data_IF_274220464293
#
_entry.id   IF_274220464293
#
_cell.length_a   1.000
_cell.length_b   1.000
_cell.length_c   1.000
_cell.angle_alpha   90.00
_cell.angle_beta   90.00
_cell.angle_gamma   90.00
#
_symmetry.space_group_name_H-M   'P 1'
#
loop_
_entity.id
_entity.type
_entity.pdbx_description
1 polymer ?
#
# COMPACT_ATOMS: atom_id res chain seq x y z
N UNK A 1 16.89 -2.72 -11.09
CA UNK A 1 16.77 -3.28 -9.86
C UNK A 1 15.14 -3.84 -9.90
N UNK A 2 14.95 -4.99 -9.41
CA UNK A 2 13.80 -5.00 -9.32
C UNK A 2 13.09 -4.87 -7.95
N UNK A 3 11.72 -4.31 -8.39
CA UNK A 3 10.88 -3.59 -7.44
C UNK A 3 10.61 -4.90 -6.30
N UNK A 4 11.20 -4.24 -4.96
CA UNK A 4 10.61 -5.07 -3.75
C UNK A 4 8.80 -4.92 -3.72
N UNK A 5 8.16 -6.14 -3.41
CA UNK A 5 6.82 -6.35 -3.11
C UNK A 5 6.32 -7.01 -2.26
N UNK A 6 5.90 -6.18 -1.29
CA UNK A 6 5.10 -7.17 -0.09
C UNK A 6 3.52 -6.86 -0.06
N UNK A 7 2.81 -7.66 0.31
CA UNK A 7 1.70 -8.24 0.48
C UNK A 7 0.26 -7.57 -1.22
N UNK A 8 1.19 -6.97 -1.77
CA UNK A 8 0.64 -6.26 -3.50
C UNK A 8 -0.72 -7.43 -3.87
N UNK A 9 -1.59 -7.34 -3.86
CA UNK A 9 -2.89 -8.04 -4.45
C UNK A 9 -2.22 -8.74 -5.90
N UNK A 10 -2.67 -9.21 -6.22
CA UNK A 10 -2.87 -9.77 -8.00
C UNK A 10 -3.08 -8.46 -8.53
N UNK A 11 -2.57 -8.98 -9.78
CA UNK A 11 -3.51 -7.63 -10.47
C UNK A 11 -4.88 -8.06 -10.95
N UNK A 12 -5.71 -6.96 -11.28
CA UNK A 12 -6.97 -7.52 -11.64
C UNK A 12 -6.64 -7.79 -13.42
N UNK A 13 -6.77 -8.68 -14.60
CA UNK A 13 -6.69 -8.63 -15.57
C UNK A 13 -8.37 -8.32 -16.43
N UNK A 14 -8.97 -8.01 -15.54
CA UNK A 14 -10.47 -7.69 -16.01
C UNK A 14 -10.76 -6.40 -15.05
N UNK A 15 -9.91 -5.61 -15.29
CA UNK A 15 -10.18 -4.23 -14.69
C UNK A 15 -10.79 -3.55 -15.82
N UNK A 16 -11.58 -2.78 -15.40
CA UNK A 16 -12.81 -2.05 -16.26
C UNK A 16 -12.62 -0.30 -15.77
N UNK A 17 -13.05 0.46 -17.13
CA UNK A 17 -13.14 2.19 -16.80
C UNK A 17 -11.92 2.46 -15.57
N UNK A 18 -12.33 3.47 -14.91
CA UNK A 18 -11.61 3.89 -14.00
C UNK A 18 -10.46 5.50 -14.23
N UNK A 19 -10.73 5.02 -15.80
CA UNK A 19 -9.10 6.07 -16.20
C UNK A 19 -9.33 7.49 -15.42
N UNK A 20 -10.55 7.85 -15.11
CA UNK A 20 -10.25 9.31 -14.32
C UNK A 20 -9.50 9.23 -12.66
N UNK A 21 -9.94 8.65 -12.28
CA UNK A 21 -9.61 8.12 -11.20
C UNK A 21 -8.35 7.57 -10.88
N UNK A 22 -7.77 7.13 -11.73
CA UNK A 22 -6.10 6.64 -12.03
C UNK A 22 -5.42 7.80 -13.01
N UNK A 23 -5.99 9.11 -13.54
CA UNK A 23 -5.35 9.80 -13.75
C UNK A 23 -5.22 11.13 -12.43
N UNK A 24 -6.33 10.95 -11.77
CA UNK A 24 -6.65 12.05 -10.65
C UNK A 24 -5.05 11.57 -9.35
N UNK A 25 -5.20 9.88 -9.43
CA UNK A 25 -4.46 9.38 -8.71
C UNK A 25 -3.01 10.12 -8.95
N UNK A 26 -2.79 9.92 -10.61
CA UNK A 26 -1.11 10.17 -10.46
C UNK A 26 -1.22 11.54 -10.83
N UNK A 27 -2.27 12.40 -11.07
CA UNK A 27 -2.01 13.67 -10.72
C UNK A 27 -1.67 14.31 -9.55
N UNK A 28 -2.32 13.67 -8.49
CA UNK A 28 -1.93 13.88 -6.98
C UNK A 28 -0.31 13.46 -6.90
N UNK A 29 -0.06 12.45 -7.15
CA UNK A 29 1.23 11.76 -6.69
C UNK A 29 2.41 12.47 -7.18
N UNK A 30 1.72 13.46 -8.71
CA UNK A 30 2.88 13.93 -9.59
C UNK A 30 3.26 15.33 -9.42
N UNK A 31 1.68 15.97 -8.80
CA UNK A 31 1.43 17.70 -8.77
C UNK A 31 2.06 17.62 -7.39
N UNK A 32 2.32 17.41 -6.47
CA UNK A 32 3.33 17.75 -5.48
C UNK A 32 4.80 17.90 -5.24
N UNK A 33 5.58 18.74 -5.06
CA UNK A 33 6.58 19.66 -5.24
C UNK A 33 8.14 18.21 -5.26
N UNK A 34 8.51 18.71 -5.74
CA UNK A 34 9.87 17.55 -5.37
C UNK A 34 10.18 18.08 -4.01
N UNK A 35 10.30 16.57 -3.31
CA UNK A 35 10.76 16.94 -1.79
C UNK A 35 9.64 16.75 -0.76
N UNK A 36 8.47 16.44 -1.08
CA UNK A 36 7.43 16.62 -0.63
C UNK A 36 6.52 15.15 -0.57
N UNK A 37 6.28 14.54 0.73
CA UNK A 37 5.74 13.19 1.01
C UNK A 37 4.38 12.92 0.27
N UNK A 38 3.79 12.60 -0.91
CA UNK A 38 2.50 12.37 -1.33
C UNK A 38 1.68 11.49 -0.37
N UNK A 39 0.35 11.85 -0.13
CA UNK A 39 -0.44 11.50 0.16
C UNK A 39 -1.91 11.35 -0.52
N UNK A 40 -2.50 10.44 -1.03
CA UNK A 40 -3.46 10.82 -1.63
C UNK A 40 -4.71 9.71 -0.94
N UNK A 41 -5.61 10.16 -1.16
CA UNK A 41 -7.31 9.32 -0.40
C UNK A 41 -7.87 9.02 -1.65
N UNK A 42 -8.24 7.68 -1.36
CA UNK A 42 -9.16 6.98 -2.12
C UNK A 42 -10.63 7.00 -0.98
N UNK A 43 -11.83 7.40 -1.31
CA UNK A 43 -13.18 7.44 -0.32
C UNK A 43 -14.35 7.34 -1.38
N UNK A 44 -15.10 5.93 -0.27
CA UNK A 44 -16.36 6.33 -0.63
C UNK A 44 -17.09 4.65 -0.48
N UNK A 45 -18.01 5.09 -1.12
CA UNK A 45 -18.95 3.47 -0.32
C UNK A 45 -18.22 2.09 -0.69
N UNK A 46 -18.71 1.37 0.61
CA UNK A 46 -17.71 -0.20 0.26
C UNK A 46 -17.87 -0.87 -0.97
N UNK A 47 -17.15 -1.79 -1.08
CA UNK A 47 -17.47 -2.86 -2.83
C UNK A 47 -17.60 -1.55 -4.14
N UNK A 48 -16.89 -0.24 -3.74
CA UNK A 48 -16.81 0.43 -4.69
C UNK A 48 -15.67 0.86 -6.35
N UNK A 49 -14.69 -0.12 -5.68
CA UNK A 49 -13.70 -0.62 -6.81
C UNK A 49 -12.58 0.37 -5.89
N UNK A 50 -12.74 1.22 -4.62
CA UNK A 50 -11.41 1.89 -4.35
C UNK A 50 -10.16 0.82 -4.12
N UNK A 51 -9.97 0.46 -3.52
CA UNK A 51 -8.66 -1.32 -3.60
C UNK A 51 -8.57 -1.65 -4.93
N UNK A 52 -9.19 -2.37 -5.40
CA UNK A 52 -8.91 -2.29 -7.02
C UNK A 52 -8.32 -1.50 -7.88
N UNK A 53 -8.67 0.16 -7.73
CA UNK A 53 -7.84 1.29 -8.60
C UNK A 53 -6.58 1.34 -7.53
N UNK A 54 -6.55 1.06 -5.91
CA UNK A 54 -5.10 1.13 -5.71
C UNK A 54 -4.30 0.22 -6.31
N UNK A 55 -4.51 -1.32 -6.38
CA UNK A 55 -3.75 -2.28 -6.64
C UNK A 55 -3.46 -2.10 -8.39
N UNK A 56 -4.55 -1.61 -9.44
CA UNK A 56 -3.95 -1.15 -10.48
C UNK A 56 -3.20 0.00 -10.69
N UNK A 57 -3.06 0.60 -9.98
CA UNK A 57 -2.61 2.14 -9.46
C UNK A 57 -0.67 1.92 -9.48
N UNK A 58 -0.72 0.63 -8.75
CA UNK A 58 0.75 -0.06 -8.03
C UNK A 58 1.03 -0.71 -9.09
N UNK A 59 -0.04 -1.75 -9.88
CA UNK A 59 1.17 -2.44 -10.36
C UNK A 59 1.31 -1.68 -12.35
N UNK A 60 0.51 -0.78 -12.55
CA UNK A 60 1.16 0.55 -13.72
C UNK A 60 2.02 1.03 -13.46
N UNK A 61 2.20 1.43 -12.11
CA UNK A 61 3.54 2.02 -11.70
C UNK A 61 4.93 1.43 -10.79
N UNK A 62 5.17 -0.24 -10.95
CA UNK A 62 6.18 -0.67 -10.65
C UNK A 62 7.50 -0.07 -10.88
N UNK A 63 7.66 0.00 -12.27
CA UNK A 63 8.96 0.06 -12.81
C UNK A 63 9.74 2.01 -12.31
N UNK A 64 8.63 2.54 -11.36
CA UNK A 64 8.42 3.88 -10.85
C UNK A 64 9.35 3.82 -9.34
N UNK A 65 8.75 2.29 -8.88
CA UNK A 65 8.65 2.57 -7.24
C UNK A 65 10.35 1.05 -6.75
N UNK A 66 11.14 1.94 -6.07
CA UNK A 66 12.06 0.71 -5.35
C UNK A 66 11.11 -0.43 -4.78
N UNK A 67 10.21 -0.24 -3.79
CA UNK A 67 9.08 -1.19 -3.32
C UNK A 67 7.97 -0.34 -3.03
N UNK A 68 7.04 -1.59 -2.96
CA UNK A 68 5.36 -1.18 -2.91
C UNK A 68 5.04 -2.36 -1.75
N UNK A 69 4.81 -1.92 -0.52
CA UNK A 69 4.08 -1.97 0.53
C UNK A 69 2.90 -2.05 0.79
N UNK A 70 1.96 -3.15 0.84
CA UNK A 70 0.54 -3.09 0.89
C UNK A 70 0.32 -3.46 2.60
N UNK A 71 -0.35 -2.75 3.19
CA UNK A 71 -0.98 -3.24 4.58
C UNK A 71 -2.14 -2.65 4.75
N UNK A 72 -2.67 -4.37 5.21
CA UNK A 72 -4.30 -4.24 5.27
C UNK A 72 -4.73 -3.73 7.14
N UNK A 73 -5.27 -3.15 6.88
CA UNK A 73 -5.75 -1.23 7.86
C UNK A 73 -7.64 -1.64 8.20
N UNK A 74 -8.12 -2.59 8.21
CA UNK A 74 -9.54 -2.79 8.70
C UNK A 74 -9.66 -2.85 10.14
N UNK A 75 -9.05 -3.50 10.84
CA UNK A 75 -8.84 -3.27 12.22
C UNK A 75 -7.13 -3.49 12.72
N UNK A 76 -7.46 -2.88 13.73
CA UNK A 76 -5.75 -3.01 15.08
C UNK A 76 -5.43 -4.24 14.51
N UNK A 77 -5.91 -5.51 15.20
CA UNK A 77 -4.88 -6.80 14.84
C UNK A 77 -4.64 -6.86 13.59
N UNK A 78 -5.12 -6.54 12.35
CA UNK A 78 -5.17 -6.47 10.84
C UNK A 78 -3.63 -5.77 10.66
N UNK A 79 -3.88 -4.67 10.91
CA UNK A 79 -2.71 -3.35 10.73
C UNK A 79 -1.49 -4.41 11.57
N UNK A 80 -1.48 -4.59 12.95
CA UNK A 80 -0.70 -5.46 13.45
C UNK A 80 0.33 -6.22 13.22
N UNK A 81 -1.19 -7.26 12.50
CA UNK A 81 -0.43 -8.27 11.91
C UNK A 81 0.78 -8.41 10.77
N UNK A 82 0.08 -7.33 9.46
CA UNK A 82 0.33 -6.64 8.35
C UNK A 82 1.68 -5.81 8.41
N UNK A 83 2.10 -5.09 9.47
CA UNK A 83 3.29 -4.79 9.94
C UNK A 83 4.15 -5.21 10.25
N UNK A 84 3.67 -6.49 11.22
CA UNK A 84 4.72 -7.82 11.63
C UNK A 84 5.28 -8.43 10.05
N UNK A 85 4.37 -8.50 9.74
CA UNK A 85 5.33 -9.39 8.61
C UNK A 85 5.52 -8.74 7.60
N UNK A 86 5.45 -7.31 7.30
CA UNK A 86 6.21 -6.63 6.21
C UNK A 86 7.65 -6.68 7.02
N UNK A 87 7.78 -6.01 8.20
CA UNK A 87 8.64 -5.89 8.83
C UNK A 87 9.52 -7.68 8.53
N UNK A 88 9.24 -8.60 9.05
CA UNK A 88 9.37 -9.97 9.06
C UNK A 88 10.34 -10.00 7.48
N UNK A 89 9.35 -9.61 6.69
CA UNK A 89 9.86 -10.04 5.29
C UNK A 89 11.26 -8.41 4.73
N UNK A 90 10.99 -7.87 5.48
CA UNK A 90 12.04 -6.47 4.95
C UNK A 90 13.30 -7.23 5.67
N UNK A 91 13.53 -7.55 6.51
CA UNK A 91 14.13 -8.78 7.37
C UNK A 91 14.91 -8.88 6.70
N UNK A 92 14.24 -10.30 6.00
CA UNK A 92 14.99 -11.40 5.05
C UNK A 92 15.45 -10.16 4.01
N UNK A 93 14.48 -9.31 3.35
CA UNK A 93 15.09 -8.54 2.19
C UNK A 93 16.72 -7.73 2.57
N UNK A 94 16.92 -7.40 3.74
CA UNK A 94 18.21 -6.88 3.80
C UNK A 94 19.27 -7.85 4.29
N UNK A 95 18.89 -8.91 4.95
CA UNK A 95 19.87 -10.09 4.80
C UNK A 95 20.44 -10.50 3.44
N UNK A 96 19.11 -11.11 2.47
CA UNK A 96 19.60 -11.50 1.42
C UNK A 96 20.69 -10.50 0.29
N UNK A 97 20.53 -9.24 0.80
CA UNK A 97 21.22 -7.97 0.04
C UNK A 97 22.08 -8.03 1.06
N UNK A 98 22.78 -8.48 1.63
CA UNK A 98 24.01 -7.72 2.77
C UNK A 98 25.31 -8.14 2.09
N UNK A 99 25.81 -6.60 1.73
CA UNK A 99 27.62 -6.63 0.95
C UNK A 99 28.51 -7.81 1.32
N UNK A 100 28.22 -8.21 2.90
CA UNK A 100 29.22 -9.14 3.03
C UNK A 100 29.23 -10.59 3.27
N UNK A 101 27.76 -10.77 2.87
CA UNK A 101 27.53 -12.48 2.49
C UNK A 101 27.42 -12.64 3.58
N UNK A 102 27.65 -12.24 4.60
CA UNK A 102 26.76 -13.16 5.58
C UNK A 102 25.92 -12.21 6.46
N UNK A 103 24.69 -11.88 6.88
CA UNK A 103 23.71 -10.91 7.82
C UNK A 103 24.36 -10.59 8.97
N UNK A 104 24.41 -9.66 8.97
CA UNK A 104 24.72 -9.17 10.57
C UNK A 104 23.29 -8.75 10.96
N UNK A 105 22.62 -9.63 11.86
CA UNK A 105 21.52 -9.16 12.36
C UNK A 105 21.29 -8.40 13.40
N UNK A 106 22.13 -8.20 14.23
CA UNK A 106 22.72 -7.53 15.43
C UNK A 106 22.07 -5.76 14.73
N UNK A 107 22.91 -5.50 13.34
CA UNK A 107 22.94 -4.33 12.51
C UNK A 107 21.98 -3.78 11.88
N UNK A 108 21.23 -5.18 11.72
CA UNK A 108 19.85 -5.20 10.82
C UNK A 108 18.83 -4.59 11.50
N UNK A 109 18.96 -5.33 13.16
CA UNK A 109 17.83 -5.11 14.14
C UNK A 109 18.05 -3.71 14.81
N UNK A 110 19.13 -3.15 14.75
CA UNK A 110 19.58 -1.60 15.24
C UNK A 110 19.14 -0.94 14.72
N UNK A 111 19.55 -0.52 12.85
CA UNK A 111 18.92 0.06 12.01
C UNK A 111 17.62 0.49 12.30
N UNK A 112 16.79 -0.75 12.12
CA UNK A 112 15.41 -1.08 12.16
C UNK A 112 14.87 -0.52 13.56
N UNK A 113 15.36 -0.06 14.74
CA UNK A 113 14.97 0.33 15.57
C UNK A 113 14.43 -1.15 16.81
N UNK A 114 14.90 -2.45 16.40
CA UNK A 114 14.20 -3.32 16.78
C UNK A 114 15.49 -4.05 17.82
N UNK A 115 16.41 -3.47 18.38
CA UNK A 115 17.48 -4.04 18.75
C UNK A 115 17.09 -5.32 19.83
N UNK A 116 17.37 -6.29 19.80
CA UNK A 116 17.21 -7.39 21.05
C UNK A 116 15.63 -8.28 20.25
N UNK A 117 15.05 -7.81 19.16
CA UNK A 117 14.13 -8.37 18.80
C UNK A 117 14.30 -9.13 17.35
N UNK A 118 14.93 -9.31 17.53
CA UNK A 118 15.24 -10.58 15.99
C UNK A 118 16.28 -11.36 16.81
N UNK A 119 16.05 -13.00 16.75
CA UNK A 119 16.94 -14.22 16.68
C UNK A 119 18.13 -14.03 15.83
N UNK A 120 19.00 -14.86 15.94
CA UNK A 120 20.17 -15.44 15.36
C UNK A 120 19.77 -16.37 14.02
N UNK A 121 18.47 -16.78 13.67
CA UNK A 121 18.05 -16.77 12.10
C UNK A 121 17.41 -15.60 11.51
N UNK A 122 17.38 -14.45 12.07
CA UNK A 122 16.23 -13.44 11.27
C UNK A 122 15.16 -13.68 11.66
N UNK A 123 14.36 -14.19 12.71
CA UNK A 123 12.84 -14.15 13.00
C UNK A 123 13.16 -13.21 14.18
N UNK A 124 11.98 -12.48 13.82
CA UNK A 124 11.48 -11.90 15.17
C UNK A 124 10.75 -12.54 16.33
N UNK A 125 11.65 -11.82 17.37
CA UNK A 125 11.19 -12.45 18.67
C UNK A 125 9.78 -11.88 19.40
N UNK A 126 8.67 -13.09 19.89
CA UNK A 126 7.74 -12.71 20.04
C UNK A 126 7.89 -12.34 21.64
N UNK A 127 7.14 -10.97 21.24
CA UNK A 127 7.48 -9.89 22.73
C UNK A 127 5.96 -10.06 23.54
N UNK A 128 5.45 -9.93 24.34
CA UNK A 128 3.89 -10.02 24.96
C UNK A 128 4.30 -7.94 25.53
N UNK A 129 5.94 -7.28 25.06
CA UNK A 129 5.55 -6.61 25.77
C UNK A 129 4.99 -5.11 24.96
N UNK A 130 4.37 -4.47 25.16
CA UNK A 130 3.83 -3.23 24.51
C UNK A 130 4.98 -2.76 23.69
N UNK A 131 6.17 -1.70 24.20
CA UNK A 131 6.62 -1.21 24.01
C UNK A 131 7.94 -1.93 22.61
N UNK A 132 7.65 -3.78 22.68
CA UNK A 132 8.45 -3.85 21.68
C UNK A 132 7.39 -3.92 20.33
N UNK A 133 6.17 -4.20 20.29
CA UNK A 133 5.11 -4.84 19.46
C UNK A 133 4.93 -3.13 18.56
N UNK A 134 5.11 -2.27 19.37
CA UNK A 134 5.48 -0.58 18.98
C UNK A 134 6.15 -0.68 17.96
N UNK A 135 7.50 -0.86 18.80
CA UNK A 135 8.84 -0.58 17.80
C UNK A 135 8.36 -1.72 16.50
N UNK A 136 8.02 -3.05 16.56
CA UNK A 136 8.16 -3.83 15.49
C UNK A 136 6.90 -2.84 14.57
N UNK A 137 6.61 -2.47 14.79
CA UNK A 137 5.32 -1.90 14.04
C UNK A 137 5.79 -0.98 13.41
N UNK A 138 6.64 -0.27 13.68
CA UNK A 138 7.34 1.17 13.72
C UNK A 138 8.29 0.52 12.72
N UNK A 139 8.70 -0.11 12.34
CA UNK A 139 10.49 -0.46 11.54
C UNK A 139 10.10 0.08 10.30
N UNK A 140 9.12 -0.59 9.64
CA UNK A 140 9.10 -0.46 8.13
C UNK A 140 8.86 0.86 7.87
N UNK A 141 8.02 1.92 8.64
CA UNK A 141 7.97 3.12 8.43
C UNK A 141 9.56 4.07 8.69
N UNK A 142 10.21 3.43 9.76
CA UNK A 142 11.69 4.14 10.03
C UNK A 142 12.53 3.74 8.67
N UNK A 143 12.46 2.67 8.32
CA UNK A 143 13.24 1.89 7.39
C UNK A 143 13.01 2.49 5.85
N UNK A 144 11.88 3.31 5.45
CA UNK A 144 11.44 4.06 4.30
C UNK A 144 11.89 5.39 4.64
N UNK A 145 11.72 5.74 5.92
CA UNK A 145 12.54 6.99 6.01
C UNK A 145 14.03 7.29 6.06
N UNK A 146 15.01 6.21 5.71
CA UNK A 146 16.59 6.27 5.95
C UNK A 146 16.73 7.12 4.32
N UNK A 147 18.16 7.69 4.53
CA UNK A 147 18.38 8.19 2.96
C UNK A 147 18.83 7.02 2.01
N UNK A 148 18.29 7.60 1.09
CA UNK A 148 18.33 6.58 -0.76
C UNK A 148 16.97 5.45 -0.87
N UNK A 149 16.39 5.54 0.22
CA UNK A 149 15.01 5.39 -0.20
C UNK A 149 13.52 6.48 0.01
N UNK A 150 13.76 6.70 -1.28
CA UNK A 150 13.28 8.30 -1.75
C UNK A 150 11.76 7.42 -2.96
N UNK A 151 12.22 6.38 -3.19
CA UNK A 151 10.93 5.95 -4.19
C UNK A 151 10.22 4.67 -3.36
N UNK A 152 9.35 4.75 -2.56
CA UNK A 152 8.47 3.40 -2.41
C UNK A 152 6.56 4.16 -2.19
N UNK A 153 6.02 3.09 -2.40
CA UNK A 153 4.67 3.24 -2.55
C UNK A 153 4.49 2.26 -1.23
N UNK A 154 3.62 3.27 0.02
CA UNK A 154 2.96 2.37 0.78
C UNK A 154 1.40 2.77 0.71
N UNK A 155 0.54 1.66 1.13
CA UNK A 155 -0.47 1.70 0.66
C UNK A 155 -1.41 0.93 2.28
N UNK A 156 -2.00 1.91 2.69
CA UNK A 156 -3.09 1.47 3.79
C UNK A 156 -4.71 1.10 3.09
N UNK A 157 -4.70 0.34 2.81
CA UNK A 157 -6.40 -0.37 2.50
C UNK A 157 -6.78 -0.51 3.74
N UNK A 158 -7.56 0.22 3.15
CA UNK A 158 -9.32 -0.17 4.25
C UNK A 158 -9.36 0.13 5.29
N UNK A 159 -8.46 1.92 5.35
CA UNK A 159 -8.66 2.79 7.17
C UNK A 159 -10.33 3.00 7.58
N UNK A 160 -11.16 2.21 8.15
CA UNK A 160 -12.24 2.71 8.13
C UNK A 160 -12.66 3.13 9.47
N UNK A 161 -11.53 2.85 10.45
CA UNK A 161 -11.56 3.88 11.92
C UNK A 161 -10.17 4.43 11.50
N UNK A 162 -10.27 5.50 11.75
CA UNK A 162 -8.99 6.34 11.53
C UNK A 162 -7.75 6.39 13.14
N UNK A 163 -8.59 5.68 14.43
CA UNK A 163 -7.85 5.40 15.23
C UNK A 163 -6.83 4.53 15.18
N UNK A 164 -7.22 3.37 14.16
CA UNK A 164 -6.34 2.54 14.00
C UNK A 164 -4.67 2.39 13.29
N UNK A 165 -4.68 3.27 12.59
CA UNK A 165 -3.34 4.21 12.04
C UNK A 165 -2.81 5.44 12.59
N UNK A 166 -1.90 5.04 13.69
CA UNK A 166 -1.08 6.04 14.10
C UNK A 166 0.06 6.63 13.53
N UNK A 167 -0.59 8.05 12.19
CA UNK A 167 0.67 8.59 11.66
C UNK A 167 1.81 8.87 12.07
N UNK A 168 2.22 9.05 13.38
CA UNK A 168 3.38 9.23 13.76
C UNK A 168 4.77 7.83 14.01
N UNK A 169 4.08 6.92 14.13
CA UNK A 169 4.37 5.46 14.04
C UNK A 169 4.34 4.48 12.78
N UNK A 170 3.20 5.39 12.03
CA UNK A 170 2.93 3.87 10.83
C UNK A 170 3.54 4.94 9.55
N UNK A 171 3.41 6.24 9.71
CA UNK A 171 3.95 7.01 8.63
C UNK A 171 5.22 7.22 8.40
N UNK A 172 6.13 7.31 7.51
CA UNK A 172 7.33 7.43 7.46
C UNK A 172 7.67 8.57 7.67
N UNK A 173 8.39 9.28 8.53
CA UNK A 173 8.43 10.51 9.13
C UNK A 173 10.14 11.81 7.87
N UNK A 174 10.01 11.32 6.59
CA UNK A 174 10.73 11.49 5.71
C UNK A 174 10.11 12.59 4.60
N UNK A 175 10.29 12.98 3.79
CA UNK A 175 9.84 14.38 2.97
C UNK A 175 9.72 13.62 1.25
N UNK A 176 9.65 12.16 1.28
CA UNK A 176 9.75 11.25 -0.05
C UNK A 176 8.98 10.23 -0.02
N UNK A 177 8.73 9.91 -1.09
CA UNK A 177 7.56 8.68 -1.23
C UNK A 177 6.45 9.03 -1.43
N UNK A 178 5.34 8.11 -1.18
CA UNK A 178 4.24 7.80 -1.68
C UNK A 178 2.85 6.94 -0.83
N UNK A 179 2.22 7.43 -0.06
CA UNK A 179 1.22 6.86 0.16
C UNK A 179 0.18 6.76 -0.03
N UNK A 180 -0.93 5.47 -0.30
CA UNK A 180 -2.18 5.93 -0.87
C UNK A 180 -3.07 4.70 0.50
N UNK A 181 -4.04 5.26 0.39
CA UNK A 181 -5.53 5.30 1.51
C UNK A 181 -6.22 5.01 1.27
N UNK A 182 -7.17 3.75 1.44
CA UNK A 182 -8.67 3.47 0.72
C UNK A 182 -9.10 4.03 2.07
N UNK A 183 -10.24 3.97 2.25
CA UNK A 183 -11.46 4.29 2.97
C UNK A 183 -12.76 4.45 2.55
N UNK A 184 -13.76 4.28 3.64
CA UNK A 184 -14.87 4.45 3.30
C UNK A 184 -15.60 5.76 4.08
N UNK A 185 -14.75 6.27 4.58
CA UNK A 185 -14.78 7.38 5.74
C UNK A 185 -14.20 8.96 4.75
N UNK A 186 -14.98 10.03 4.84
CA UNK A 186 -14.78 11.14 3.98
C UNK A 186 -13.88 12.02 5.30
N UNK A 187 -13.61 11.32 6.23
CA UNK A 187 -12.48 11.98 7.68
C UNK A 187 -11.04 12.18 7.26
N UNK A 188 -10.87 10.30 6.36
CA UNK A 188 -9.66 10.16 5.81
C UNK A 188 -8.63 11.32 4.71
N UNK A 189 -9.99 11.99 4.30
CA UNK A 189 -9.29 13.27 3.43
C UNK A 189 -8.53 14.14 4.11
N UNK A 190 -8.37 14.40 5.36
CA UNK A 190 -7.91 15.22 6.01
C UNK A 190 -6.14 14.61 6.60
N UNK A 191 -5.97 13.45 5.94
CA UNK A 191 -4.81 12.89 6.24
C UNK A 191 -3.85 13.11 4.48
N UNK A 192 -4.90 12.95 3.39
CA UNK A 192 -3.92 13.33 2.09
C UNK A 192 -3.30 15.20 1.73
N UNK A 193 -2.46 15.00 1.04
CA UNK A 193 -2.34 16.23 0.16
C UNK A 193 -3.51 16.22 -1.02
N UNK A 194 -4.04 15.34 -1.61
CA UNK A 194 -4.85 14.88 -2.64
C UNK A 194 -5.92 13.77 -2.22
N UNK A 195 -7.11 14.02 -1.78
CA UNK A 195 -7.94 12.95 -2.14
C UNK A 195 -9.23 12.75 -3.77
N UNK A 196 -9.66 11.46 -3.75
CA UNK A 196 -10.71 11.32 -4.78
C UNK A 196 -11.79 10.46 -4.50
N UNK A 197 -12.82 11.18 -4.39
CA UNK A 197 -14.18 10.62 -4.29
C UNK A 197 -14.10 9.47 -5.18
N UNK A 198 -14.78 8.01 -4.77
CA UNK A 198 -14.72 6.80 -5.35
C UNK A 198 -16.69 6.53 -5.57
N UNK A 199 -16.55 7.06 -7.03
CA UNK A 199 -18.00 6.71 -7.52
C UNK A 199 -18.64 5.45 -7.64
N UNK A 200 -20.22 5.16 -8.37
CA UNK A 200 -20.08 3.93 -9.32
C UNK A 200 -19.60 4.03 -10.64
N UNK A 201 -19.38 3.01 -11.34
CA UNK A 201 -18.89 3.24 -12.51
C UNK A 201 -19.42 4.30 -13.53
N UNK A 202 -19.72 4.74 -14.59
CA UNK A 202 -20.07 5.09 -15.29
C UNK A 202 -20.49 3.86 -16.19
N UNK A 203 -22.12 4.22 -16.71
CA UNK A 203 -22.58 3.14 -17.74
C UNK A 203 -22.19 2.11 -18.75
N UNK A 204 -21.39 2.52 -19.46
CA UNK A 204 -20.43 2.19 -20.63
C UNK A 204 -19.64 1.74 -19.77
N UNK A 205 -18.68 1.44 -19.24
CA UNK A 205 -17.91 1.09 -17.90
C UNK A 205 -18.02 -0.30 -17.33
N UNK A 206 -19.70 0.06 -16.79
CA UNK A 206 -20.76 -0.82 -15.93
C UNK A 206 -20.88 -1.99 -16.65
N UNK A 207 -21.47 -1.89 -18.37
CA UNK A 207 -22.03 -2.18 -19.23
C UNK A 207 -20.88 -3.27 -19.35
N UNK A 208 -19.71 -2.85 -19.58
CA UNK A 208 -18.33 -3.48 -20.55
C UNK A 208 -18.02 -4.65 -19.16
N UNK A 209 -18.01 -3.78 -17.96
CA UNK A 209 -17.52 -5.21 -17.07
C UNK A 209 -18.69 -6.37 -16.99
N UNK A 210 -19.97 -5.62 -16.90
CA UNK A 210 -20.55 -6.76 -16.94
C UNK A 210 -21.08 -8.11 -18.51
N UNK A 211 -20.70 -7.38 -19.16
CA UNK A 211 -20.35 -8.41 -20.36
C UNK A 211 -18.79 -9.21 -20.03
N UNK A 212 -18.41 -8.54 -19.96
CA UNK A 212 -16.61 -9.40 -19.79
C UNK A 212 -16.77 -10.42 -18.56
N UNK A 213 -17.54 -10.16 -17.59
CA UNK A 213 -17.54 -10.98 -16.70
C UNK A 213 -19.04 -12.32 -17.03
N UNK A 214 -20.01 -11.67 -17.86
CA UNK A 214 -20.92 -12.81 -18.52
C UNK A 214 -20.04 -13.55 -19.32
N UNK A 215 -18.94 -13.48 -20.26
CA UNK A 215 -18.88 -14.13 -21.59
C UNK A 215 -19.38 -13.71 -22.27
N UNK A 216 -20.27 -12.98 -22.89
CA UNK A 216 -20.93 -12.64 -23.66
C UNK A 216 -20.34 -11.59 -24.22
N UNK A 217 -20.72 -11.70 -25.80
CA UNK A 217 -19.62 -10.61 -26.81
C UNK A 217 -20.67 -9.50 -27.01
N UNK A 218 -20.72 -8.06 -27.45
CA UNK A 218 -21.71 -7.07 -27.10
C UNK A 218 -22.55 -7.33 -28.16
N UNK A 219 -22.12 -8.28 -29.84
CA UNK A 219 -22.95 -8.23 -30.75
C UNK A 219 -24.03 -9.35 -30.21
N UNK A 220 -23.75 -9.84 -29.34
CA UNK A 220 -24.84 -11.25 -28.97
C UNK A 220 -26.04 -10.57 -28.35
N UNK A 221 -26.06 -9.09 -27.39
CA UNK A 221 -27.18 -8.86 -27.12
C UNK A 221 -27.77 -7.37 -28.24
N UNK A 222 -27.24 -6.88 -29.02
CA UNK A 222 -27.67 -6.44 -30.10
C UNK A 222 -29.01 -7.49 -31.35
N UNK A 223 -28.22 -8.58 -31.20
CA UNK A 223 -29.27 -9.85 -31.80
C UNK A 223 -30.10 -10.54 -31.37
N UNK A 224 -30.57 -9.72 -29.56
CA UNK A 224 -31.79 -10.43 -29.11
C UNK A 224 -32.61 -9.61 -28.73
N UNK A 225 -32.60 -8.27 -29.39
CA UNK A 225 -33.56 -6.97 -28.87
C UNK A 225 -34.20 -6.86 -30.22
N UNK A 226 -34.58 -7.68 -31.20
CA UNK A 226 -35.85 -7.77 -32.21
C UNK A 226 -36.85 -8.51 -31.33
#
# INVERSE_FOLDING_TARGET
MACLKFGLPSQNLQFTGRIKELQLLSAIVEGAGKGQRKIAVLHGLGGIGKTDIAVQYAWQNLAVYTSVWWIRSATAEGLKRSLMTATQHLIHHLAANYASGQPDYIVIARDLGIAGLIDASGQLVDSAESNDQERVEGALSKWLSMDGNDMWLLVFDNVDDLKVVDKTRHFPQCSSGTIIITSRRRGSVHWGTGSIQVEGLEKDDALSLLLTRASLDQEQLNATGE
#
